data_IF_195954717596
#
_entry.id   IF_195954717596
#
_cell.length_a   1.000
_cell.length_b   1.000
_cell.length_c   1.000
_cell.angle_alpha   90.00
_cell.angle_beta   90.00
_cell.angle_gamma   90.00
#
_symmetry.space_group_name_H-M   'P 1'
#
loop_
_entity.id
_entity.type
_entity.pdbx_description
1 polymer ?
#
# COMPACT_ATOMS: atom_id res chain seq x y z
N UNK A 1 3.72 6.93 -2.89
CA UNK A 1 3.92 7.05 -1.46
C UNK A 1 2.86 6.93 -0.39
N UNK A 2 1.40 6.85 -0.46
CA UNK A 2 0.83 6.09 0.56
C UNK A 2 1.17 5.18 0.73
N UNK A 3 1.24 3.89 -0.31
CA UNK A 3 2.17 2.65 0.49
C UNK A 3 3.30 2.68 1.35
N UNK A 4 4.15 4.10 0.97
CA UNK A 4 5.76 3.82 1.70
C UNK A 4 5.35 4.33 3.34
N UNK A 5 4.30 5.34 3.45
CA UNK A 5 3.96 5.42 4.66
C UNK A 5 2.97 4.84 5.41
N UNK A 6 2.27 3.68 4.85
CA UNK A 6 1.76 2.56 5.80
C UNK A 6 2.99 1.16 5.79
N UNK A 7 4.27 1.09 5.07
CA UNK A 7 5.14 0.53 5.27
C UNK A 7 6.25 1.05 5.93
N UNK A 8 6.11 1.99 6.37
CA UNK A 8 7.29 2.89 7.34
C UNK A 8 8.61 3.40 6.42
N UNK A 9 8.23 3.17 4.60
CA UNK A 9 9.57 3.36 4.38
C UNK A 9 9.35 4.97 3.81
N UNK A 10 8.63 5.73 4.21
CA UNK A 10 8.21 7.09 3.65
C UNK A 10 9.48 7.73 3.93
N UNK A 11 10.62 8.24 3.12
CA UNK A 11 11.42 9.32 3.04
C UNK A 11 11.37 11.05 3.74
N UNK A 12 9.93 11.26 3.91
CA UNK A 12 9.51 12.72 3.99
C UNK A 12 9.74 12.95 5.13
N UNK A 13 10.98 13.81 5.41
CA UNK A 13 11.52 14.23 6.88
C UNK A 13 11.19 16.08 7.21
N UNK A 14 10.29 16.37 7.77
CA UNK A 14 9.61 17.76 8.17
C UNK A 14 9.14 17.43 9.68
N UNK A 15 9.01 18.52 10.48
CA UNK A 15 8.46 18.33 11.41
C UNK A 15 6.91 19.01 11.82
N UNK A 16 5.80 18.29 11.11
CA UNK A 16 4.88 18.15 10.62
C UNK A 16 3.65 17.00 11.63
N UNK A 17 4.27 16.54 11.88
CA UNK A 17 3.29 15.96 12.71
C UNK A 17 3.12 14.28 12.58
N UNK A 18 4.22 13.94 11.27
CA UNK A 18 4.37 12.72 10.81
C UNK A 18 4.78 11.76 11.91
N UNK A 19 5.67 11.99 12.97
CA UNK A 19 5.74 11.45 14.15
C UNK A 19 4.36 10.66 14.48
N UNK A 20 3.30 11.56 14.79
CA UNK A 20 2.32 10.98 15.31
C UNK A 20 1.29 10.20 14.07
N UNK A 21 1.64 10.43 12.78
CA UNK A 21 1.21 9.48 11.95
C UNK A 21 2.08 7.93 12.03
N UNK A 22 3.08 8.35 12.40
CA UNK A 22 3.88 6.92 12.38
C UNK A 22 3.88 6.23 13.60
N UNK A 23 3.48 6.91 14.73
CA UNK A 23 3.06 5.89 15.95
C UNK A 23 1.41 5.80 16.25
N UNK A 24 0.59 6.20 15.35
CA UNK A 24 -0.60 5.66 15.29
C UNK A 24 -0.72 3.99 14.12
N UNK A 25 0.44 4.51 13.42
CA UNK A 25 0.64 2.99 12.63
C UNK A 25 1.07 1.98 13.46
N UNK A 26 2.34 2.37 13.78
CA UNK A 26 2.74 1.48 15.03
C UNK A 26 1.78 0.65 15.82
N UNK A 27 1.08 1.55 16.61
CA UNK A 27 -0.25 0.95 17.48
C UNK A 27 -1.00 0.28 16.89
N UNK A 28 -1.30 0.53 15.82
CA UNK A 28 -2.60 -0.22 14.89
C UNK A 28 -2.44 -1.46 14.47
N UNK A 29 -0.78 -1.59 13.71
CA UNK A 29 -0.37 -2.72 13.51
C UNK A 29 0.39 -3.70 14.77
N UNK A 30 0.32 -3.22 16.09
CA UNK A 30 0.77 -4.00 17.03
C UNK A 30 -0.41 -4.52 17.41
N UNK A 31 -1.72 -3.47 17.27
CA UNK A 31 -3.56 -4.78 17.61
C UNK A 31 -3.61 -5.12 16.80
N UNK A 32 -2.96 -5.48 15.49
CA UNK A 32 -3.38 -6.30 13.92
C UNK A 32 -2.35 -7.52 14.72
N UNK A 33 -1.35 -7.30 14.95
CA UNK A 33 -0.10 -8.38 15.14
C UNK A 33 -0.84 -9.20 16.50
N UNK A 34 -1.39 -8.58 17.44
CA UNK A 34 -1.86 -8.93 18.83
C UNK A 34 -3.35 -9.91 18.65
N UNK A 35 -3.77 -9.54 17.24
CA UNK A 35 -5.14 -10.18 17.15
C UNK A 35 -4.75 -11.55 16.19
N UNK A 36 -3.43 -12.06 15.87
CA UNK A 36 -3.38 -12.86 15.05
C UNK A 36 -3.36 -14.44 16.06
N UNK A 37 -3.80 -15.34 15.37
CA UNK A 37 -4.18 -16.78 16.46
C UNK A 37 -3.23 -17.77 15.57
N UNK A 38 -2.66 -17.68 14.57
CA UNK A 38 -1.98 -18.87 14.36
C UNK A 38 -0.91 -18.47 14.82
N UNK A 39 -0.22 -19.06 15.38
CA UNK A 39 1.06 -18.96 16.15
C UNK A 39 2.14 -18.92 15.38
N UNK A 40 2.66 -19.48 14.05
CA UNK A 40 3.44 -20.04 12.47
C UNK A 40 3.19 -18.20 12.57
N UNK A 41 1.84 -17.38 12.50
CA UNK A 41 1.65 -16.23 12.09
C UNK A 41 2.22 -15.56 13.05
N UNK A 42 2.45 -15.31 14.22
CA UNK A 42 2.89 -14.35 15.05
C UNK A 42 4.10 -14.70 14.96
N UNK A 43 5.34 -15.95 14.92
CA UNK A 43 6.63 -16.09 14.92
C UNK A 43 7.22 -15.50 13.92
N UNK A 44 6.71 -15.28 12.60
CA UNK A 44 6.69 -15.14 11.10
C UNK A 44 6.91 -13.31 11.38
N UNK A 45 5.93 -12.70 12.23
CA UNK A 45 5.48 -11.54 11.73
C UNK A 45 6.02 -10.89 13.24
N UNK A 46 6.95 -11.64 13.95
CA UNK A 46 7.40 -10.91 15.12
C UNK A 46 8.56 -10.22 15.13
N UNK A 47 8.36 -8.59 15.41
CA UNK A 47 9.29 -7.70 15.29
C UNK A 47 9.80 -6.85 16.39
N UNK A 48 11.01 -7.32 16.54
CA UNK A 48 11.82 -6.60 17.87
C UNK A 48 11.74 -5.20 18.41
N UNK A 49 11.65 -4.29 16.95
CA UNK A 49 11.61 -2.87 16.84
C UNK A 49 10.52 -2.24 17.26
N UNK A 50 8.71 -2.88 17.50
CA UNK A 50 7.85 -3.12 16.99
C UNK A 50 7.15 -1.78 16.06
N UNK A 51 7.89 -2.19 14.88
CA UNK A 51 7.65 -1.62 14.00
C UNK A 51 6.21 -2.48 12.89
N UNK A 52 6.84 -3.67 13.04
CA UNK A 52 6.18 -4.55 12.22
C UNK A 52 6.61 -4.91 10.80
N UNK A 53 7.38 -4.25 9.97
CA UNK A 53 7.69 -4.13 8.89
C UNK A 53 7.34 -5.03 7.87
N UNK A 54 7.39 -6.65 7.80
CA UNK A 54 7.12 -7.67 7.64
C UNK A 54 5.80 -7.63 7.06
N UNK A 55 4.81 -7.50 8.37
CA UNK A 55 2.94 -7.24 8.27
C UNK A 55 2.46 -6.12 7.49
N UNK A 56 3.63 -5.03 7.77
CA UNK A 56 3.28 -3.67 6.64
C UNK A 56 3.13 -4.47 5.39
N UNK A 57 4.06 -4.51 5.00
CA UNK A 57 4.52 -5.04 3.76
C UNK A 57 3.47 -5.85 2.86
N UNK A 58 2.77 -7.06 3.74
CA UNK A 58 1.77 -8.22 3.36
C UNK A 58 1.24 -7.29 3.57
N UNK A 59 0.49 -6.79 5.07
CA UNK A 59 -0.81 -5.93 4.93
C UNK A 59 -1.01 -4.94 3.37
N UNK A 60 -0.04 -4.26 3.06
CA UNK A 60 -0.04 -3.33 1.85
C UNK A 60 -0.44 -4.32 0.48
N UNK A 61 0.39 -5.38 0.23
CA UNK A 61 0.24 -6.60 -0.71
C UNK A 61 -1.11 -6.89 -1.05
N UNK A 62 -1.60 -7.32 0.40
CA UNK A 62 -2.89 -7.75 0.05
C UNK A 62 -4.28 -6.74 -0.25
N UNK A 63 -3.91 -5.34 0.53
CA UNK A 63 -4.67 -4.57 0.32
C UNK A 63 -5.17 -3.66 -0.41
N UNK A 64 -3.73 -3.46 -1.63
CA UNK A 64 -3.41 -2.58 -2.22
C UNK A 64 -4.26 -2.36 -3.40
N UNK A 65 -5.09 -3.31 -3.87
CA UNK A 65 -6.54 -3.55 -4.87
C UNK A 65 -7.42 -2.34 -4.07
N UNK A 66 -8.14 -2.48 -3.19
CA UNK A 66 -8.85 -2.05 -2.06
C UNK A 66 -8.92 -0.60 -2.18
N UNK A 67 -7.46 -0.18 -1.74
CA UNK A 67 -6.92 1.21 -2.03
C UNK A 67 -6.64 2.07 -3.32
N UNK A 68 -6.21 0.97 -4.22
CA UNK A 68 -6.45 1.68 -5.60
C UNK A 68 -7.90 2.29 -5.99
N UNK A 69 -9.04 1.44 -5.92
CA UNK A 69 -10.09 1.03 -5.94
C UNK A 69 -10.91 2.29 -5.39
N UNK A 70 -10.40 2.76 -4.21
CA UNK A 70 -10.72 4.11 -3.27
C UNK A 70 -10.30 5.49 -3.62
N UNK A 71 -9.09 5.25 -4.23
CA UNK A 71 -8.42 6.58 -4.81
C UNK A 71 -8.95 6.85 -6.17
N UNK A 72 -9.48 5.93 -6.90
CA UNK A 72 -9.42 6.40 -8.30
C UNK A 72 -11.04 6.49 -8.03
N UNK A 73 -11.74 6.29 -7.27
CA UNK A 73 -13.60 6.35 -7.02
C UNK A 73 -14.13 7.69 -7.79
N UNK A 74 -13.58 8.86 -7.50
CA UNK A 74 -13.49 10.06 -8.59
C UNK A 74 -13.37 10.07 -9.44
N UNK A 75 -12.21 9.58 -10.01
CA UNK A 75 -11.67 9.39 -11.81
C UNK A 75 -12.91 9.52 -12.59
N UNK A 76 -12.72 10.39 -13.44
CA UNK A 76 -13.40 10.04 -14.96
C UNK A 76 -14.05 8.97 -15.30
N UNK A 77 -14.67 8.53 -16.09
CA UNK A 77 -15.16 7.64 -16.61
C UNK A 77 -14.15 7.45 -18.17
N UNK A 78 -13.82 8.72 -18.52
CA UNK A 78 -12.67 8.91 -19.53
C UNK A 78 -11.65 8.68 -19.00
N UNK A 79 -11.27 8.73 -17.95
CA UNK A 79 -9.61 8.66 -17.22
C UNK A 79 -9.60 7.61 -17.36
N UNK A 80 -7.59 7.48 -17.79
CA UNK A 80 -6.78 6.28 -18.42
C UNK A 80 -5.99 6.23 -17.59
N UNK A 81 -4.86 5.36 -17.03
CA UNK A 81 -3.19 5.75 -16.86
C UNK A 81 -2.79 5.84 -17.95
N UNK A 82 -1.65 6.19 -17.83
CA UNK A 82 -0.96 6.73 -18.96
C UNK A 82 0.10 6.10 -19.95
N UNK A 83 -0.20 4.62 -19.70
CA UNK A 83 0.74 3.49 -19.96
C UNK A 83 -0.61 2.31 -20.23
N UNK A 84 -0.42 1.60 -21.27
CA UNK A 84 -0.94 0.13 -21.00
C UNK A 84 0.00 -0.44 -20.00
N UNK A 85 -1.65 -1.00 -19.00
CA UNK A 85 -0.99 -1.57 -18.14
C UNK A 85 -2.07 -2.66 -17.73
N UNK A 86 -3.02 -2.73 -17.97
CA UNK A 86 -3.64 -4.03 -18.32
C UNK A 86 -3.36 -5.11 -19.46
N UNK A 87 -3.81 -6.10 -18.87
CA UNK A 87 -3.80 -7.58 -19.62
C UNK A 87 -2.19 -8.09 -19.87
N UNK A 88 -1.30 -7.26 -18.82
CA UNK A 88 0.15 -7.93 -19.36
C UNK A 88 0.68 -6.49 -19.64
N UNK A 89 0.58 -5.38 -19.84
CA UNK A 89 0.53 -4.35 -20.49
C UNK A 89 0.15 -3.93 -22.22
N UNK A 90 -1.01 -4.41 -22.38
CA UNK A 90 -1.23 -4.85 -23.82
C UNK A 90 -2.52 -3.81 -24.06
N UNK A 91 -2.69 -3.23 -22.89
CA UNK A 91 -4.46 -2.38 -22.90
C UNK A 91 -4.34 -1.60 -22.02
N UNK A 92 -5.01 -0.78 -22.11
CA UNK A 92 -5.52 0.84 -21.61
C UNK A 92 -6.28 0.23 -20.43
N UNK A 93 -6.18 0.73 -19.42
CA UNK A 93 -7.45 0.96 -18.17
C UNK A 93 -8.61 1.35 -18.69
N UNK A 94 -9.93 1.59 -18.25
CA UNK A 94 -11.31 1.68 -19.01
C UNK A 94 -11.46 1.99 -17.49
N UNK A 95 -12.43 3.25 -17.77
CA UNK A 95 -12.83 3.84 -16.62
C UNK A 95 -12.54 3.70 -15.23
N UNK A 96 -12.00 5.48 -14.93
CA UNK A 96 -11.19 5.57 -13.38
C UNK A 96 -10.26 5.16 -13.16
N UNK A 97 -9.44 4.76 -14.24
CA UNK A 97 -8.00 4.57 -14.06
C UNK A 97 -7.75 3.04 -13.78
N UNK A 98 -8.68 2.33 -13.86
CA UNK A 98 -8.83 0.88 -13.26
C UNK A 98 -9.17 -0.30 -14.68
N UNK A 99 -8.22 -1.55 -14.35
CA UNK A 99 -8.30 -2.99 -14.92
C UNK A 99 -9.72 -3.02 -15.25
N UNK A 100 -10.13 -3.90 -16.12
CA UNK A 100 -11.14 -4.81 -16.01
C UNK A 100 -11.58 -5.97 -14.35
N UNK A 101 -10.03 -6.31 -14.52
CA UNK A 101 -9.49 -7.42 -13.57
C UNK A 101 -9.68 -7.21 -12.16
N UNK A 102 -9.72 -5.62 -12.01
CA UNK A 102 -9.68 -4.87 -10.41
C UNK A 102 -8.23 -5.12 -10.11
N UNK A 103 -7.16 -5.25 -11.00
CA UNK A 103 -5.64 -5.29 -10.87
C UNK A 103 -5.30 -3.60 -10.93
N UNK A 104 -4.13 -3.83 -9.54
CA UNK A 104 -3.65 -2.41 -9.75
C UNK A 104 -2.90 -2.23 -11.01
N UNK A 105 -3.00 -0.98 -11.88
CA UNK A 105 -2.32 -1.08 -13.44
C UNK A 105 -1.29 -0.49 -12.84
N UNK A 106 -0.21 -0.54 -11.65
CA UNK A 106 1.13 0.54 -11.53
C UNK A 106 1.85 -0.49 -10.45
N UNK A 107 3.13 -0.29 -10.45
CA UNK A 107 4.00 -0.87 -9.30
C UNK A 107 4.67 0.01 -8.80
N UNK A 108 4.49 1.39 -9.23
CA UNK A 108 5.27 2.75 -8.43
C UNK A 108 5.00 2.12 -7.02
N UNK A 109 4.58 1.71 -6.31
CA UNK A 109 4.57 1.59 -5.04
C UNK A 109 5.76 0.63 -4.48
N UNK A 110 5.98 -0.33 -5.50
CA UNK A 110 7.16 -1.15 -5.41
C UNK A 110 8.72 -0.71 -5.61
N UNK A 111 8.69 0.58 -6.39
CA UNK A 111 9.68 1.26 -6.76
C UNK A 111 9.76 2.41 -5.87
N UNK A 112 11.44 2.02 -5.16
CA UNK A 112 11.87 3.27 -4.58
C UNK A 112 11.61 4.37 -4.12
N UNK A 113 11.43 5.36 -3.21
CA UNK A 113 10.81 6.62 -3.33
C UNK A 113 11.45 7.31 -3.77
N UNK A 114 12.75 7.49 -3.49
CA UNK A 114 14.13 8.29 -4.69
C UNK A 114 13.71 8.13 -5.99
N UNK A 115 13.38 6.96 -6.91
CA UNK A 115 12.95 6.78 -8.39
C UNK A 115 11.94 7.16 -8.59
N UNK A 116 10.69 7.75 -7.83
CA UNK A 116 9.77 8.08 -8.07
C UNK A 116 9.68 8.71 -9.25
#
# INVERSE_FOLDING_TARGET
DTGDIIRGKDLYRGNNGKDKLENNLKEIFKKIYGKLTDRRAKDHYQDESGNYYQLREDWWNNNRKMVWRAITCHAGESDKYFRDACSGGTTLTQGKCRCPSYKVPTYFDYVPQYLR
#
